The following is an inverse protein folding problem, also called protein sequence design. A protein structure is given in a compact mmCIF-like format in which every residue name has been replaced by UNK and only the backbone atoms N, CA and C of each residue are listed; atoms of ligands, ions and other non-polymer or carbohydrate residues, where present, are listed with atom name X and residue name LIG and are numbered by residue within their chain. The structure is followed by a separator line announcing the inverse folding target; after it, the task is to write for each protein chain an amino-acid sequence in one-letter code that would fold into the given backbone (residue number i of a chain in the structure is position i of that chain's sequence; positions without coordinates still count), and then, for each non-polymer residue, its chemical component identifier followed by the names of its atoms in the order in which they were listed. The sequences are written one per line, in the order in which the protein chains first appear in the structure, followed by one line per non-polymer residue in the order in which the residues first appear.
data_IF_716157858934
#
_entry.id   IF_716157858934
#
_cell.length_a   1.000
_cell.length_b   1.000
_cell.length_c   1.000
_cell.angle_alpha   90.00
_cell.angle_beta   90.00
_cell.angle_gamma   90.00
#
_symmetry.space_group_name_H-M   'P 1'
#
loop_
_entity.id
_entity.type
_entity.pdbx_description
1 polymer ?
#
# COMPACT_ATOMS: atom_id res chain seq x y z
N UNK A 1 39.72 -13.60 -19.32
CA UNK A 1 39.42 -11.98 -18.05
C UNK A 1 38.73 -10.83 -19.04
N UNK A 2 38.86 -10.86 -20.54
CA UNK A 2 38.52 -9.91 -21.13
C UNK A 2 36.85 -10.17 -21.55
N UNK A 3 36.42 -11.41 -22.22
CA UNK A 3 35.26 -11.79 -22.40
C UNK A 3 34.08 -12.40 -21.42
N UNK A 4 34.73 -12.05 -20.17
CA UNK A 4 33.79 -11.88 -18.89
C UNK A 4 32.97 -10.62 -19.01
N UNK A 5 33.97 -9.66 -18.88
CA UNK A 5 33.55 -8.26 -18.81
C UNK A 5 32.83 -7.93 -20.22
N UNK A 6 32.93 -8.70 -21.40
CA UNK A 6 31.78 -7.97 -22.13
C UNK A 6 30.59 -8.57 -22.17
N UNK A 7 30.28 -9.93 -21.75
CA UNK A 7 29.48 -10.46 -21.74
C UNK A 7 28.78 -9.58 -20.07
N UNK A 8 29.30 -9.50 -19.06
CA UNK A 8 28.28 -9.20 -17.67
C UNK A 8 28.22 -7.84 -17.95
N UNK A 9 28.63 -7.00 -18.74
CA UNK A 9 28.01 -5.72 -19.49
C UNK A 9 26.87 -5.78 -20.22
N UNK A 10 27.00 -6.77 -20.97
CA UNK A 10 25.89 -7.18 -22.42
C UNK A 10 24.67 -7.01 -20.60
N UNK A 11 24.97 -8.40 -20.72
CA UNK A 11 23.54 -8.94 -19.46
C UNK A 11 22.58 -7.36 -18.52
N UNK A 12 23.99 -7.29 -18.03
CA UNK A 12 23.85 -6.08 -17.19
C UNK A 12 22.90 -4.90 -17.77
N UNK A 13 23.10 -4.17 -19.04
CA UNK A 13 22.68 -3.40 -19.80
C UNK A 13 21.36 -3.83 -20.20
N UNK A 14 20.96 -5.02 -20.54
CA UNK A 14 20.00 -5.32 -20.90
C UNK A 14 18.63 -5.66 -20.04
N UNK A 15 19.54 -5.48 -19.21
CA UNK A 15 18.38 -5.27 -17.88
C UNK A 15 17.75 -4.43 -17.50
N UNK A 16 18.45 -3.49 -17.54
CA UNK A 16 18.11 -2.18 -17.36
C UNK A 16 16.19 -1.38 -18.32
N UNK A 17 16.13 -1.60 -19.64
CA UNK A 17 15.08 -1.36 -20.29
C UNK A 17 13.86 -2.21 -19.68
N UNK A 18 13.90 -3.42 -19.31
CA UNK A 18 12.62 -3.58 -18.75
C UNK A 18 12.63 -3.73 -17.12
N UNK A 19 13.78 -3.38 -16.81
CA UNK A 19 13.32 -2.57 -15.36
C UNK A 19 12.48 -1.25 -15.09
N UNK A 20 12.98 -0.42 -15.97
CA UNK A 20 12.69 0.87 -16.39
C UNK A 20 11.02 0.67 -16.17
N UNK A 21 10.88 0.18 -17.72
CA UNK A 21 9.20 -0.03 -17.91
C UNK A 21 8.80 -0.56 -16.90
N UNK A 22 8.99 -1.58 -16.24
CA UNK A 22 8.08 -2.08 -15.40
C UNK A 22 7.68 -1.32 -14.15
N UNK A 23 9.12 -0.39 -13.96
CA UNK A 23 9.48 0.43 -12.50
C UNK A 23 7.85 1.70 -12.60
N UNK A 24 8.24 1.78 -13.84
CA UNK A 24 7.21 3.03 -14.29
C UNK A 24 5.56 2.78 -14.79
N UNK A 25 5.70 1.42 -15.12
CA UNK A 25 3.89 0.79 -15.24
C UNK A 25 3.44 0.65 -13.91
N UNK A 26 4.19 -0.05 -13.07
CA UNK A 26 3.87 -0.61 -11.92
C UNK A 26 3.56 0.82 -11.02
N UNK A 27 4.66 1.60 -10.94
CA UNK A 27 4.16 2.88 -9.98
C UNK A 27 2.92 3.83 -10.55
N UNK A 28 2.85 3.74 -12.04
CA UNK A 28 2.09 4.67 -12.72
C UNK A 28 0.48 3.97 -12.52
N UNK A 29 0.45 2.72 -12.18
CA UNK A 29 -0.88 1.77 -11.73
C UNK A 29 -0.80 2.08 -10.49
N UNK A 30 0.10 2.11 -9.24
CA UNK A 30 0.09 2.20 -7.97
C UNK A 30 -0.56 4.11 -7.91
N UNK A 31 -0.43 4.97 -8.47
CA UNK A 31 -0.42 6.03 -8.47
C UNK A 31 -1.88 6.41 -8.93
N UNK A 32 -2.56 5.78 -10.17
CA UNK A 32 -4.23 5.56 -10.26
C UNK A 32 -4.63 5.42 -9.31
N UNK A 33 -4.43 4.27 -8.74
CA UNK A 33 -5.22 3.65 -7.33
C UNK A 33 -5.27 5.35 -6.02
N UNK A 34 -4.51 5.68 -6.01
CA UNK A 34 -3.98 6.72 -4.97
C UNK A 34 -4.47 7.90 -5.58
N UNK A 35 -4.86 8.04 -7.10
CA UNK A 35 -5.61 8.94 -7.23
C UNK A 35 -7.18 8.91 -6.69
N UNK A 36 -7.67 7.96 -6.80
CA UNK A 36 -9.33 7.27 -6.45
C UNK A 36 -9.74 7.58 -5.32
N UNK A 37 -8.39 7.49 -4.77
CA UNK A 37 -8.45 7.44 -3.00
C UNK A 37 -8.62 9.17 -2.39
N UNK A 38 -7.42 9.95 -2.95
CA UNK A 38 -7.48 11.63 -2.94
C UNK A 38 -8.65 12.27 -3.54
N UNK A 39 -9.52 11.77 -4.48
CA UNK A 39 -10.74 12.25 -5.28
C UNK A 39 -11.41 12.49 -4.46
N UNK A 40 -11.61 11.73 -3.57
CA UNK A 40 -12.78 11.84 -1.84
C UNK A 40 -12.29 13.29 -1.39
N UNK A 41 -11.18 13.28 -0.74
CA UNK A 41 -10.55 14.49 -0.24
C UNK A 41 -10.77 15.84 -1.19
N UNK A 42 -10.76 15.49 -2.45
CA UNK A 42 -10.57 17.29 -3.21
C UNK A 42 -12.14 17.35 -3.49
N UNK A 43 -12.78 16.18 -3.50
CA UNK A 43 -14.58 16.39 -3.73
C UNK A 43 -15.04 17.11 -2.42
N UNK A 44 -15.10 16.43 -1.50
CA UNK A 44 -15.62 16.89 0.10
C UNK A 44 -14.57 18.67 0.29
N UNK A 45 -13.57 18.19 0.11
CA UNK A 45 -12.95 19.65 0.55
C UNK A 45 -12.27 20.73 -0.32
N UNK A 46 -12.70 21.14 -1.66
CA UNK A 46 -12.36 21.48 -2.68
C UNK A 46 -10.48 22.00 -2.44
N UNK A 47 -9.92 20.86 -2.24
CA UNK A 47 -8.57 20.87 -2.67
C UNK A 47 -7.94 21.87 -4.12
N UNK A 48 -6.87 21.95 -3.82
CA UNK A 48 -6.29 22.66 -5.02
C UNK A 48 -5.02 21.70 -5.86
N UNK A 49 -5.36 21.62 -6.96
CA UNK A 49 -4.44 20.80 -8.00
C UNK A 49 -2.66 20.18 -7.75
N UNK A 50 -2.75 21.90 -7.23
CA UNK A 50 -0.91 21.77 -6.75
C UNK A 50 -1.25 20.99 -5.38
N UNK A 51 -1.99 20.72 -4.64
CA UNK A 51 -2.19 20.15 -3.07
C UNK A 51 -2.35 18.64 -3.36
N UNK A 52 -2.79 18.09 -3.97
CA UNK A 52 -3.31 17.07 -4.73
C UNK A 52 -1.89 16.57 -5.20
N UNK A 53 -1.25 16.83 -6.55
CA UNK A 53 -0.03 16.79 -7.14
C UNK A 53 0.95 16.27 -6.01
N UNK A 54 1.14 17.23 -4.32
CA UNK A 54 1.92 17.13 -3.54
C UNK A 54 1.79 15.77 -2.68
N UNK A 55 0.14 15.57 -2.58
CA UNK A 55 0.03 14.41 -1.83
C UNK A 55 0.24 12.90 -2.74
N UNK A 56 0.39 13.04 -3.95
CA UNK A 56 0.64 11.82 -4.82
C UNK A 56 2.27 11.71 -4.43
N UNK A 57 3.29 12.74 -4.60
CA UNK A 57 4.78 12.65 -4.62
C UNK A 57 4.75 12.00 -3.66
N UNK A 58 4.37 12.90 -2.12
CA UNK A 58 4.45 11.98 -0.57
C UNK A 58 4.15 10.91 -0.58
N UNK A 59 3.27 10.33 -1.36
CA UNK A 59 3.05 8.88 -1.01
C UNK A 59 3.74 7.83 -1.73
N UNK A 60 4.51 8.37 -2.93
CA UNK A 60 5.35 7.54 -4.40
C UNK A 60 6.11 6.47 -3.02
N UNK A 61 7.25 7.25 -2.41
CA UNK A 61 8.32 6.54 -1.93
C UNK A 61 7.62 5.00 -1.18
N UNK A 62 5.94 4.76 -0.61
CA UNK A 62 5.47 4.12 -0.07
C UNK A 62 5.40 2.65 -0.83
N UNK A 63 4.84 2.76 -2.55
CA UNK A 63 4.71 2.38 -3.78
C UNK A 63 6.13 1.57 -4.15
N UNK A 64 7.13 2.92 -4.29
CA UNK A 64 8.66 2.66 -4.23
C UNK A 64 9.03 0.94 -3.99
N UNK A 65 8.54 0.58 -2.28
CA UNK A 65 9.28 -0.01 -1.71
C UNK A 65 8.77 -1.34 -2.19
N UNK A 66 7.64 -1.56 -2.76
CA UNK A 66 6.98 -2.73 -3.12
C UNK A 66 7.50 -2.56 -4.70
N UNK A 67 7.39 -1.86 -5.67
CA UNK A 67 7.38 -1.72 -6.92
C UNK A 67 9.17 -2.50 -7.64
N UNK A 68 9.57 -1.55 -6.88
CA UNK A 68 11.28 -1.69 -6.92
C UNK A 68 12.23 -3.49 -6.88
N UNK A 69 11.85 -4.42 -5.74
CA UNK A 69 11.71 -5.82 -5.96
C UNK A 69 11.09 -6.67 -7.39
N UNK A 70 9.75 -5.90 -7.63
CA UNK A 70 9.23 -6.50 -8.47
C UNK A 70 9.87 -6.34 -9.44
N UNK A 71 10.15 -5.18 -10.09
CA UNK A 71 10.78 -4.45 -11.42
C UNK A 71 12.20 -5.37 -11.34
N UNK A 72 12.87 -5.10 -10.35
CA UNK A 72 14.15 -6.18 -10.80
C UNK A 72 13.88 -7.32 -10.76
N UNK A 73 13.03 -8.16 -10.37
CA UNK A 73 12.42 -10.25 -10.34
C UNK A 73 12.07 -9.75 -12.16
N UNK A 74 11.44 -8.88 -12.60
CA UNK A 74 10.84 -8.59 -13.89
C UNK A 74 11.89 -8.03 -15.23
N UNK A 75 12.89 -7.50 -14.45
CA UNK A 75 13.76 -7.01 -15.49
C UNK A 75 14.90 -8.44 -15.59
N UNK A 76 15.16 -9.35 -14.70
CA UNK A 76 15.97 -9.91 -14.57
C UNK A 76 15.82 -11.33 -15.76
N UNK A 77 14.20 -11.17 -15.36
CA UNK A 77 12.94 -12.57 -15.62
C UNK A 77 13.12 -12.46 -17.40
N UNK A 78 12.95 -11.36 -17.64
CA UNK A 78 12.88 -10.95 -19.46
C UNK A 78 13.67 -11.06 -19.76
N UNK A 79 15.14 -10.67 -19.47
CA UNK A 79 16.15 -10.76 -19.95
C UNK A 79 16.38 -11.84 -20.45
N UNK A 80 16.84 -12.50 -19.46
CA UNK A 80 17.13 -14.11 -19.21
C UNK A 80 15.69 -15.31 -20.39
N UNK A 81 14.53 -14.45 -20.39
CA UNK A 81 13.64 -15.29 -21.36
C UNK A 81 14.11 -14.68 -22.95
N UNK A 82 14.49 -13.28 -22.90
CA UNK A 82 14.70 -12.61 -24.32
C UNK A 82 15.68 -13.45 -24.73
N UNK A 83 16.99 -13.59 -24.17
CA UNK A 83 18.22 -14.64 -24.11
C UNK A 83 18.10 -15.82 -24.52
N UNK A 84 17.28 -16.43 -23.96
CA UNK A 84 16.77 -17.89 -24.69
C UNK A 84 15.68 -18.11 -25.29
N UNK A 85 14.77 -17.35 -25.83
CA UNK A 85 13.96 -16.95 -26.70
C UNK A 85 14.97 -16.81 -28.51
N UNK A 86 16.21 -15.92 -27.91
CA UNK A 86 17.07 -15.96 -29.23
C UNK A 86 18.46 -16.72 -29.37
N UNK A 87 18.14 -17.88 -28.27
CA UNK A 87 19.16 -19.23 -28.63
C UNK A 87 20.66 -18.15 -28.10
N UNK A 88 20.70 -17.13 -27.54
CA UNK A 88 22.13 -16.81 -27.23
C UNK A 88 22.77 -17.46 -25.48
N UNK A 89 21.72 -18.15 -25.50
CA UNK A 89 21.92 -18.87 -23.39
C UNK A 89 22.58 -20.33 -24.34
N UNK A 90 22.25 -20.63 -25.71
CA UNK A 90 22.74 -22.11 -25.81
C UNK A 90 24.13 -21.57 -26.44
N UNK A 91 24.02 -20.70 -27.15
CA UNK A 91 25.44 -20.41 -27.88
C UNK A 91 26.35 -20.21 -27.11
N UNK A 92 26.03 -19.32 -26.01
CA UNK A 92 27.04 -19.35 -24.49
C UNK A 92 27.49 -20.56 -23.78
N UNK A 93 26.25 -21.30 -24.01
CA UNK A 93 26.97 -22.69 -23.33
C UNK A 93 27.53 -23.67 -24.30
N UNK A 94 27.06 -23.69 -25.68
CA UNK A 94 28.14 -24.17 -26.20
C UNK A 94 29.39 -23.28 -26.60
N UNK A 95 29.99 -22.45 -26.09
CA UNK A 95 31.44 -21.35 -25.95
C UNK A 95 31.80 -21.94 -24.94
N UNK A 96 31.12 -22.76 -23.84
CA UNK A 96 31.99 -23.59 -22.57
C UNK A 96 31.70 -22.39 -20.91
N UNK A 97 30.47 -21.52 -21.63
CA UNK A 97 30.26 -20.65 -20.68
C UNK A 97 29.14 -21.37 -20.02
N UNK A 98 29.40 -21.49 -18.02
CA UNK A 98 28.61 -21.71 -17.51
C UNK A 98 27.77 -21.09 -17.11
N UNK A 99 26.46 -21.51 -16.53
CA UNK A 99 25.31 -20.55 -15.85
C UNK A 99 25.70 -20.00 -14.89
N UNK A 100 26.57 -20.74 -13.77
CA UNK A 100 27.41 -19.63 -12.98
C UNK A 100 28.57 -18.43 -13.39
N UNK A 101 28.22 -18.51 -14.26
CA UNK A 101 29.49 -17.07 -14.97
C UNK A 101 28.24 -16.50 -15.29
N UNK A 102 26.99 -16.41 -15.36
CA UNK A 102 26.18 -15.68 -15.83
C UNK A 102 25.80 -14.79 -14.91
N UNK A 103 25.61 -15.45 -13.51
CA UNK A 103 25.28 -14.78 -12.72
C UNK A 103 25.64 -13.32 -11.61
N UNK A 104 27.10 -13.05 -12.09
CA UNK A 104 27.70 -11.85 -11.34
C UNK A 104 27.12 -10.17 -12.10
N UNK A 105 26.61 -10.13 -13.35
CA UNK A 105 25.85 -9.09 -13.82
C UNK A 105 24.56 -8.72 -12.63
N UNK A 106 23.72 -10.24 -12.44
CA UNK A 106 22.58 -10.34 -11.97
C UNK A 106 22.94 -10.17 -10.44
N UNK A 107 23.44 -10.61 -9.53
CA UNK A 107 23.83 -10.08 -8.35
C UNK A 107 24.07 -8.91 -8.38
N UNK A 108 25.34 -8.09 -8.86
CA UNK A 108 25.44 -6.66 -9.20
C UNK A 108 23.82 -5.69 -9.25
N UNK A 109 22.99 -6.37 -10.11
CA UNK A 109 21.90 -5.34 -10.41
C UNK A 109 20.76 -5.89 -9.27
N UNK A 110 20.79 -6.83 -8.96
CA UNK A 110 19.70 -6.71 -7.42
C UNK A 110 20.58 -6.28 -6.32
N UNK A 111 21.84 -5.98 -5.90
CA UNK A 111 22.35 -5.50 -5.46
C UNK A 111 21.89 -4.08 -5.34
N UNK A 112 22.27 -3.34 -6.45
CA UNK A 112 21.63 -1.94 -7.18
C UNK A 112 20.14 -1.88 -6.47
N UNK A 113 19.27 -2.22 -7.07
CA UNK A 113 18.11 -2.94 -6.29
C UNK A 113 17.88 -2.62 -4.83
N UNK A 114 18.22 -3.65 -4.06
CA UNK A 114 18.46 -3.50 -2.68
C UNK A 114 18.70 -2.56 -1.76
N UNK A 115 20.06 -1.87 -2.78
CA UNK A 115 20.70 -0.36 -2.02
C UNK A 115 19.80 0.56 -2.40
N UNK A 116 18.85 0.22 -3.77
CA UNK A 116 17.56 1.66 -4.00
C UNK A 116 16.39 1.32 -3.06
N UNK A 117 15.94 0.27 -2.93
CA UNK A 117 14.98 0.22 -1.65
C UNK A 117 15.11 0.28 -0.46
N UNK A 118 16.42 -0.28 -0.16
CA UNK A 118 17.22 0.12 1.33
C UNK A 118 16.98 1.64 1.68
N UNK A 119 17.56 2.33 0.70
CA UNK A 119 17.38 3.94 1.04
C UNK A 119 16.18 4.52 0.82
N UNK A 120 15.26 4.16 0.06
CA UNK A 120 13.83 4.18 -0.13
C UNK A 120 13.32 3.89 1.10
N UNK A 121 13.05 2.96 1.83
CA UNK A 121 12.87 2.03 3.16
C UNK A 121 12.69 2.97 4.35
N UNK A 122 14.37 2.95 4.60
CA UNK A 122 14.96 3.74 5.56
C UNK A 122 14.29 5.45 5.42
N UNK A 123 14.58 5.97 4.54
CA UNK A 123 14.42 7.55 4.51
C UNK A 123 13.02 8.12 3.70
N UNK A 124 12.36 7.33 2.53
CA UNK A 124 11.82 7.67 2.09
C UNK A 124 10.28 7.46 2.47
N UNK A 125 10.02 6.26 2.89
CA UNK A 125 8.48 5.85 3.25
C UNK A 125 8.39 6.87 4.78
N UNK A 126 9.26 7.34 5.66
CA UNK A 126 9.24 7.81 6.76
C UNK A 126 9.09 9.44 6.24
N UNK A 127 9.76 10.01 5.66
CA UNK A 127 9.15 11.58 4.98
C UNK A 127 7.93 11.61 4.75
N UNK A 128 8.01 10.24 3.19
CA UNK A 128 6.70 10.61 2.53
C UNK A 128 5.16 10.45 3.45
N UNK A 129 5.08 9.23 4.54
CA UNK A 129 4.22 9.19 5.47
C UNK A 129 3.82 10.23 6.26
N UNK A 130 5.23 11.04 7.02
CA UNK A 130 4.99 12.45 7.89
C UNK A 130 4.47 13.07 7.02
N UNK A 131 5.02 13.69 5.69
CA UNK A 131 4.56 14.64 4.95
C UNK A 131 3.16 14.93 4.23
N UNK A 132 2.73 13.42 3.76
CA UNK A 132 1.65 13.36 3.80
C UNK A 132 0.08 13.65 4.43
N UNK A 133 0.45 13.03 6.06
CA UNK A 133 -0.39 13.07 7.05
C UNK A 133 -0.27 14.60 7.17
N UNK A 134 0.64 15.15 7.50
CA UNK A 134 0.60 16.64 8.03
C UNK A 134 -0.35 17.55 6.92
N UNK A 135 0.11 16.96 5.42
CA UNK A 135 -0.63 17.96 4.54
C UNK A 135 -2.06 17.38 4.76
N UNK A 136 -2.09 16.34 4.59
CA UNK A 136 -3.87 16.31 4.55
C UNK A 136 -4.48 16.38 6.02
N UNK A 137 -3.92 16.89 7.30
CA UNK A 137 -4.51 17.25 8.15
C UNK A 137 -4.67 19.00 7.92
N UNK A 138 -3.23 19.59 7.77
CA UNK A 138 -3.76 20.92 7.06
C UNK A 138 -4.71 21.20 5.97
N UNK A 139 -4.98 20.05 5.10
CA UNK A 139 -5.87 20.56 3.80
C UNK A 139 -7.20 20.33 4.91
N UNK A 140 -7.36 19.55 5.41
CA UNK A 140 -8.93 19.39 6.42
C UNK A 140 -9.20 20.73 7.39
N UNK A 141 -8.13 20.80 8.11
CA UNK A 141 -8.13 21.79 8.87
C UNK A 141 -8.50 23.58 8.24
N UNK A 142 -7.92 23.59 7.17
CA UNK A 142 -8.47 24.72 6.41
C UNK A 142 -9.68 24.77 5.35
N UNK A 143 -9.95 23.57 4.96
CA UNK A 143 -11.00 23.39 4.27
C UNK A 143 -12.05 23.55 5.23
N UNK A 144 -12.10 23.25 6.52
CA UNK A 144 -13.45 23.40 7.36
C UNK A 144 -13.53 24.68 7.48
N UNK A 145 -13.15 25.90 7.63
CA UNK A 145 -13.46 27.06 7.42
C UNK A 145 -14.69 27.71 5.54
N UNK A 146 -14.31 26.59 5.09
CA UNK A 146 -14.50 26.42 4.19
C UNK A 146 -15.99 25.83 3.82
N UNK A 147 -15.94 24.91 4.23
CA UNK A 147 -16.63 23.84 3.99
C UNK A 147 -18.20 23.72 4.29
N UNK A 148 -18.72 25.14 5.20
CA UNK A 148 -19.88 25.32 5.30
C UNK A 148 -20.65 26.37 4.46
N UNK A 149 -21.10 25.16 3.19
CA UNK A 149 -22.18 26.21 2.26
C UNK A 149 -23.28 26.41 3.17
N UNK A 150 -23.77 27.98 2.24
CA UNK A 150 -24.94 28.58 2.51
C UNK A 150 -26.08 27.69 1.84
N UNK A 151 -27.03 27.38 2.92
CA UNK A 151 -28.54 26.80 2.24
C UNK A 151 -28.35 24.74 1.61
N UNK A 152 -27.38 24.48 2.21
CA UNK A 152 -27.07 23.24 1.98
C UNK A 152 -26.91 22.43 3.11
N UNK A 153 -27.61 21.13 3.45
CA UNK A 153 -27.40 20.09 4.02
C UNK A 153 -25.84 19.57 4.00
N UNK A 154 -25.16 19.66 5.51
CA UNK A 154 -24.18 19.53 5.63
C UNK A 154 -23.90 17.93 6.31
N UNK A 155 -23.49 16.77 5.93
CA UNK A 155 -23.67 15.11 6.80
C UNK A 155 -21.81 15.44 7.05
N UNK A 156 -21.19 15.77 7.12
CA UNK A 156 -19.38 15.94 7.43
C UNK A 156 -19.07 15.33 8.60
N UNK A 157 -20.04 15.54 9.16
CA UNK A 157 -19.82 15.34 10.79
C UNK A 157 -20.90 13.26 11.22
N UNK A 158 -20.31 13.12 12.14
CA UNK A 158 -20.52 11.32 12.33
C UNK A 158 -21.54 11.70 13.28
N UNK A 159 -23.02 11.12 12.60
CA UNK A 159 -24.34 11.35 13.05
C UNK A 159 -24.87 12.48 13.34
N UNK A 160 -24.44 13.92 12.85
CA UNK A 160 -24.64 15.24 12.87
C UNK A 160 -25.48 15.52 11.30
N UNK A 161 -26.58 16.24 10.94
CA UNK A 161 -26.59 16.71 9.65
C UNK A 161 -26.75 18.38 10.18
N UNK A 162 -26.17 19.00 9.66
CA UNK A 162 -26.12 20.54 9.66
C UNK A 162 -26.65 21.24 8.69
N UNK A 163 -27.40 22.46 8.95
CA UNK A 163 -28.57 23.16 7.70
C UNK A 163 -28.32 24.59 8.29
N UNK A 164 -27.26 25.52 7.17
CA UNK A 164 -27.29 26.65 7.79
C UNK A 164 -27.50 27.68 6.25
N UNK A 165 -28.19 28.64 6.87
CA UNK A 165 -28.75 29.15 6.10
C UNK A 165 -27.44 30.87 5.62
N UNK A 166 -27.09 31.33 6.25
CA UNK A 166 -26.41 32.69 6.14
C UNK A 166 -24.77 32.19 7.25
N UNK A 167 -23.37 32.44 6.35
CA UNK A 167 -22.46 31.83 6.94
C UNK A 167 -21.60 33.02 7.04
N UNK A 168 -21.19 33.85 7.80
CA UNK A 168 -20.09 34.85 8.12
C UNK A 168 -18.63 34.30 8.53
N UNK A 169 -17.93 33.85 7.06
CA UNK A 169 -16.88 33.09 7.57
C UNK A 169 -16.01 33.95 8.09
N UNK A 170 -15.53 35.35 8.11
CA UNK A 170 -14.94 36.26 8.98
C UNK A 170 -14.88 36.25 10.30
N UNK A 171 -16.46 36.52 10.99
CA UNK A 171 -16.75 36.47 12.23
C UNK A 171 -16.85 34.96 12.83
N UNK A 172 -17.21 33.40 11.71
CA UNK A 172 -17.02 32.58 12.57
C UNK A 172 -18.35 32.53 12.82
N UNK A 173 -19.58 33.23 12.49
CA UNK A 173 -21.03 33.33 13.03
C UNK A 173 -21.85 32.91 11.69
N UNK A 174 -23.00 31.99 12.19
CA UNK A 174 -24.03 31.34 11.43
C UNK A 174 -25.57 31.58 11.78
N UNK A 175 -26.35 31.98 10.83
CA UNK A 175 -27.64 32.52 11.09
C UNK A 175 -28.44 31.44 10.67
N UNK A 176 -29.52 31.56 11.51
CA UNK A 176 -30.88 30.15 10.60
C UNK A 176 -30.35 28.86 10.57
N UNK A 177 -29.97 28.26 11.64
CA UNK A 177 -29.01 26.45 11.72
C UNK A 177 -29.83 25.69 12.12
N UNK A 178 -30.12 24.59 11.73
CA UNK A 178 -31.01 23.60 11.97
C UNK A 178 -29.96 22.01 11.88
N UNK A 179 -30.01 21.45 12.71
CA UNK A 179 -29.24 20.66 13.51
C UNK A 179 -30.17 19.33 13.34
N UNK A 180 -29.69 18.01 12.95
CA UNK A 180 -30.48 16.78 13.37
C UNK A 180 -29.16 16.06 13.94
N UNK A 181 -29.25 15.42 15.14
CA UNK A 181 -28.80 14.66 16.34
C UNK A 181 -28.83 13.07 15.77
N UNK A 182 -27.92 12.16 15.04
CA UNK A 182 -28.77 11.09 15.26
C UNK A 182 -27.37 10.30 15.58
N UNK A 183 -26.17 10.54 16.89
CA UNK A 183 -25.45 10.02 16.91
C UNK A 183 -26.11 9.13 18.33
N UNK A 184 -26.83 9.04 18.87
CA UNK A 184 -28.07 7.99 19.52
C UNK A 184 -28.74 7.18 18.99
N UNK A 185 -28.68 6.06 18.45
CA UNK A 185 -29.67 5.37 18.15
C UNK A 185 -30.96 5.16 18.92
N UNK A 186 -31.07 5.46 19.72
CA UNK A 186 -32.66 5.77 20.56
C UNK A 186 -33.49 6.55 20.39
N UNK A 187 -32.40 7.73 20.11
CA UNK A 187 -33.32 9.52 20.22
C UNK A 187 -32.59 9.88 18.84
N UNK A 188 -33.52 10.72 18.13
CA UNK A 188 -32.89 11.76 17.68
C UNK A 188 -33.28 13.10 18.28
N UNK A 189 -32.59 14.05 18.21
CA UNK A 189 -32.94 15.22 18.26
C UNK A 189 -32.51 16.40 17.40
N UNK A 190 -33.32 16.77 16.89
CA UNK A 190 -33.94 18.34 16.00
C UNK A 190 -33.89 19.82 16.93
N UNK A 191 -32.84 20.06 16.57
CA UNK A 191 -31.66 21.70 17.23
C UNK A 191 -32.19 22.91 15.87
N UNK A 192 -33.04 23.44 16.21
CA UNK A 192 -33.37 24.86 15.86
C UNK A 192 -32.61 26.35 16.61
N UNK A 193 -31.72 27.06 15.75
CA UNK A 193 -31.05 27.86 16.52
C UNK A 193 -30.75 29.44 15.55
N UNK A 194 -31.56 30.72 15.88
CA UNK A 194 -31.11 31.70 15.12
C UNK A 194 -29.74 32.20 14.64
N UNK A 195 -29.29 32.22 15.60
CA UNK A 195 -27.51 32.35 15.74
C UNK A 195 -26.66 31.18 16.27
N UNK A 196 -25.56 31.17 15.84
CA UNK A 196 -24.55 30.31 16.19
C UNK A 196 -23.16 30.82 16.16
N UNK A 197 -22.60 30.32 16.56
CA UNK A 197 -20.98 30.59 16.83
C UNK A 197 -19.74 29.28 16.78
N UNK A 198 -18.93 29.20 15.94
CA UNK A 198 -18.26 28.05 15.56
C UNK A 198 -16.57 28.58 16.80
N UNK A 199 -16.77 27.94 17.78
CA UNK A 199 -15.01 28.03 18.37
C UNK A 199 -14.19 26.63 17.69
N UNK A 200 -12.94 27.05 17.70
CA UNK A 200 -12.00 25.74 17.19
C UNK A 200 -11.79 25.10 19.26
N UNK A 201 -11.73 24.25 19.22
CA UNK A 201 -11.13 23.45 20.29
C UNK A 201 -9.69 23.45 20.41
N UNK A 202 -9.53 22.73 21.66
CA UNK A 202 -7.68 22.38 21.53
C UNK A 202 -7.11 21.52 20.53
N UNK A 203 -8.11 20.60 20.05
CA UNK A 203 -7.80 19.55 19.39
C UNK A 203 -7.78 20.12 17.93
N UNK A 204 -7.18 20.30 16.65
CA UNK A 204 -7.36 20.75 15.12
C UNK A 204 -8.49 20.12 14.81
N UNK A 205 -9.66 19.09 15.07
CA UNK A 205 -10.00 18.27 14.23
C UNK A 205 -11.68 18.26 15.38
N UNK A 206 -11.53 19.56 16.50
CA UNK A 206 -12.71 19.56 17.36
C UNK A 206 -13.21 20.75 17.24
N UNK A 207 -14.54 20.99 16.71
CA UNK A 207 -14.77 22.25 16.85
C UNK A 207 -16.40 22.57 17.85
N UNK A 208 -16.50 22.97 18.27
CA UNK A 208 -17.89 23.45 19.47
C UNK A 208 -18.59 24.54 18.78
N UNK A 209 -19.97 24.06 17.90
CA UNK A 209 -20.71 24.84 17.58
C UNK A 209 -21.47 25.19 18.98
N UNK A 210 -21.80 26.51 19.64
CA UNK A 210 -22.24 26.98 20.22
C UNK A 210 -23.43 28.15 19.72
N UNK A 211 -24.88 27.69 20.27
CA UNK A 211 -26.01 28.56 19.79
C UNK A 211 -26.89 28.92 20.68
N UNK A 212 -27.55 29.98 20.32
CA UNK A 212 -28.40 30.76 20.85
C UNK A 212 -29.48 30.71 20.62
N UNK A 213 -30.19 31.11 21.52
CA UNK A 213 -31.66 31.33 22.12
C UNK A 213 -32.63 29.94 21.07
N UNK A 214 -32.19 28.90 21.31
CA UNK A 214 -32.87 27.88 20.11
C UNK A 214 -33.88 27.10 20.81
N UNK A 215 -34.34 26.06 20.37
CA UNK A 215 -35.26 24.43 20.66
C UNK A 215 -34.37 23.76 20.22
N UNK A 216 -34.86 22.70 21.06
CA UNK A 216 -34.44 21.06 20.93
C UNK A 216 -35.54 20.39 21.17
N UNK A 217 -35.53 19.86 20.01
CA UNK A 217 -37.05 19.07 19.98
C UNK A 217 -35.95 17.20 19.47
N UNK A 218 -36.29 16.53 21.23
CA UNK A 218 -36.08 15.30 21.31
C UNK A 218 -37.32 14.23 20.98
N UNK A 219 -36.78 13.18 20.42
CA UNK A 219 -37.49 12.40 19.68
C UNK A 219 -37.36 10.90 20.06
N UNK A 220 -38.05 10.37 21.20
CA UNK A 220 -37.40 8.93 21.53
C UNK A 220 -38.30 8.21 20.74
N UNK A 221 -37.55 7.37 19.68
CA UNK A 221 -38.23 6.28 18.60
C UNK A 221 -39.35 4.80 19.36
N UNK A 222 -38.61 4.86 20.51
CA UNK A 222 -39.59 3.51 20.94
C UNK A 222 -40.75 3.98 21.92
N UNK A 223 -41.25 5.57 22.19
CA UNK A 223 -42.35 5.85 23.08
C UNK A 223 -42.78 6.65 22.15
N UNK A 224 -42.26 7.31 21.10
CA UNK A 224 -43.15 8.25 20.19
C UNK A 224 -43.31 9.30 20.62
N UNK A 225 -42.80 9.66 21.44
CA UNK A 225 -42.48 10.97 22.74
C UNK A 225 -41.65 11.98 22.06
N UNK A 226 -42.15 13.26 22.06
CA UNK A 226 -41.47 13.81 21.51
C UNK A 226 -41.50 15.55 23.04
N UNK A 227 -39.77 15.41 22.66
CA UNK A 227 -39.68 16.71 24.12
C UNK A 227 -38.73 17.97 23.93
N UNK A 228 -39.56 18.51 24.19
CA UNK A 228 -39.47 20.08 23.59
C UNK A 228 -38.37 20.94 24.39
N UNK A 229 -37.27 21.38 24.16
CA UNK A 229 -36.39 21.89 25.66
C UNK A 229 -36.12 23.57 24.97
N UNK A 230 -36.46 24.54 25.38
CA UNK A 230 -35.59 25.42 25.05
C UNK A 230 -34.53 26.12 25.97
N UNK A 231 -33.39 26.65 25.37
CA UNK A 231 -31.97 26.87 25.53
C UNK A 231 -31.57 28.38 25.29
N UNK A 232 -31.06 29.21 26.23
CA UNK A 232 -30.34 30.37 25.95
C UNK A 232 -29.23 30.19 25.23
N UNK A 233 -28.16 29.03 25.77
CA UNK A 233 -26.94 28.82 25.33
C UNK A 233 -26.48 27.33 24.87
N UNK A 234 -26.71 26.95 23.82
CA UNK A 234 -26.37 25.17 23.71
C UNK A 234 -25.18 25.06 23.02
N UNK A 235 -24.21 24.08 23.94
CA UNK A 235 -22.89 24.06 22.83
C UNK A 235 -22.70 22.26 22.42
N UNK A 236 -22.77 22.50 20.87
CA UNK A 236 -22.47 21.19 20.43
C UNK A 236 -21.11 20.99 20.03
N UNK A 237 -20.39 19.38 20.62
CA UNK A 237 -18.94 19.25 19.69
C UNK A 237 -18.67 18.07 18.60
N UNK A 238 -18.56 19.38 17.98
CA UNK A 238 -18.70 18.12 16.50
C UNK A 238 -17.12 18.09 16.23
N UNK A 239 -16.82 16.56 16.53
CA UNK A 239 -15.62 15.89 15.31
C UNK A 239 -15.94 15.40 14.39
N UNK A 240 -14.97 16.05 13.43
CA UNK A 240 -14.67 15.49 11.51
C UNK A 240 -14.63 14.07 11.84
N UNK A 241 -15.36 13.20 11.17
CA UNK A 241 -15.50 11.85 10.49
C UNK A 241 -15.37 10.88 10.84
N UNK A 242 -15.13 10.03 11.36
CA UNK A 242 -14.44 8.56 11.77
C UNK A 242 -13.04 8.70 10.93
N UNK A 243 -12.97 8.61 9.63
CA UNK A 243 -12.43 8.33 8.30
C UNK A 243 -10.88 9.16 8.73
N UNK A 244 -11.33 10.61 9.49
CA UNK A 244 -10.21 11.81 9.82
C UNK A 244 -9.73 11.35 11.12
N UNK A 245 -10.56 10.54 12.06
CA UNK A 245 -9.82 10.25 13.66
C UNK A 245 -8.68 9.10 13.03
N UNK A 246 -8.18 8.40 12.26
CA UNK A 246 -7.19 7.88 12.04
C UNK A 246 -5.85 8.80 11.58
N UNK A 247 -6.37 10.06 11.39
CA UNK A 247 -5.23 10.94 11.29
C UNK A 247 -5.21 11.47 12.80
N UNK A 248 -6.28 11.73 13.52
CA UNK A 248 -6.24 12.17 14.80
C UNK A 248 -5.24 11.62 15.92
N UNK A 249 -4.67 10.83 15.98
CA UNK A 249 -3.07 10.21 16.47
C UNK A 249 -2.67 11.00 16.72
N UNK A 250 -1.83 12.04 17.96
CA UNK A 250 -0.62 12.56 18.14
C UNK A 250 0.42 11.78 18.30
N UNK A 251 0.60 10.63 18.19
CA UNK A 251 1.78 9.72 18.41
C UNK A 251 1.51 9.10 16.65
N UNK A 252 2.72 9.65 16.64
CA UNK A 252 3.46 8.69 15.30
C UNK A 252 3.31 7.58 14.69
N UNK A 253 2.65 7.41 13.79
CA UNK A 253 2.41 5.47 13.27
C UNK A 253 3.52 5.07 13.19
N UNK A 254 3.85 3.87 13.92
CA UNK A 254 5.30 3.36 13.59
C UNK A 254 5.41 3.13 11.96
N UNK A 255 4.56 3.39 11.14
CA UNK A 255 5.26 3.72 9.41
C UNK A 255 5.30 4.77 9.23
N UNK A 256 5.46 6.16 9.95
CA UNK A 256 5.80 7.41 10.05
C UNK A 256 7.40 7.46 10.78
N UNK A 257 7.23 6.43 11.39
CA UNK A 257 9.12 6.44 12.72
C UNK A 257 10.04 6.29 12.05
N UNK A 258 10.88 6.80 12.12
CA UNK A 258 12.15 6.96 11.95
C UNK A 258 13.06 5.31 12.59
N UNK A 259 14.26 4.77 11.76
CA UNK A 259 14.89 4.13 12.78
C UNK A 259 15.25 4.08 14.18
N UNK A 260 16.02 5.34 14.58
CA UNK A 260 15.89 5.94 16.22
C UNK A 260 14.63 5.98 16.52
N UNK A 261 13.40 6.15 15.83
CA UNK A 261 12.32 6.30 16.71
C UNK A 261 11.78 4.93 17.31
N UNK A 262 11.86 3.91 16.20
CA UNK A 262 11.60 3.10 16.21
C UNK A 262 12.33 1.90 17.14
N UNK A 263 13.76 2.12 17.08
CA UNK A 263 14.28 1.67 18.40
C UNK A 263 14.33 2.19 19.84
N UNK A 264 13.58 3.38 19.87
CA UNK A 264 13.19 4.62 20.89
C UNK A 264 12.09 3.39 21.60
N UNK A 265 11.02 3.24 20.90
CA UNK A 265 10.01 2.29 21.52
C UNK A 265 10.04 1.09 21.03
N UNK A 266 10.92 0.48 20.62
CA UNK A 266 11.31 -1.12 21.30
C UNK A 266 12.03 -0.57 22.76
N UNK A 267 12.91 0.00 22.86
CA UNK A 267 13.55 -0.17 23.87
C UNK A 267 12.58 -0.06 25.62
N UNK A 268 11.39 1.04 24.90
CA UNK A 268 10.42 1.23 26.41
C UNK A 268 9.10 0.41 26.24
N UNK A 269 8.80 0.08 25.36
CA UNK A 269 7.70 -1.08 25.47
C UNK A 269 7.95 -2.05 26.15
N UNK A 270 6.94 -3.12 26.86
CA UNK A 270 7.18 -4.07 27.34
C UNK A 270 7.29 -5.18 26.27
N UNK A 271 7.86 -6.31 26.80
CA UNK A 271 8.07 -6.97 25.77
C UNK A 271 7.07 -8.02 25.43
N UNK A 272 7.05 -8.17 24.09
CA UNK A 272 5.65 -9.03 23.86
C UNK A 272 4.56 -8.34 23.74
N UNK A 273 5.06 -7.15 24.28
CA UNK A 273 3.37 -6.36 24.08
C UNK A 273 3.44 -5.90 22.75
N UNK A 274 1.77 -5.73 22.21
CA UNK A 274 1.35 -5.17 20.77
C UNK A 274 2.02 -4.20 19.90
N UNK A 275 2.48 -2.98 21.04
CA UNK A 275 3.35 -2.18 20.55
C UNK A 275 4.96 -2.40 20.23
N UNK A 276 5.45 -3.36 21.01
CA UNK A 276 7.15 -3.63 20.99
C UNK A 276 6.49 -4.79 19.60
N UNK A 277 6.09 -5.48 19.71
CA UNK A 277 5.79 -6.58 18.16
C UNK A 277 5.62 -5.71 16.65
N UNK A 278 4.68 -4.73 16.94
CA UNK A 278 4.58 -3.86 15.83
C UNK A 278 5.96 -2.87 15.18
N UNK A 279 6.49 -2.68 16.19
CA UNK A 279 7.72 -1.97 15.97
C UNK A 279 9.01 -2.35 15.68
N UNK A 280 9.02 -3.97 16.45
CA UNK A 280 10.01 -4.92 15.76
C UNK A 280 9.66 -5.40 14.26
N UNK A 281 8.36 -5.32 13.75
CA UNK A 281 7.81 -6.30 12.46
C UNK A 281 8.65 -4.70 11.82
N UNK A 282 7.73 -3.30 12.20
CA UNK A 282 8.30 -2.47 11.21
C UNK A 282 9.91 -1.84 11.29
N UNK A 283 10.21 -2.32 12.07
CA UNK A 283 11.94 -2.14 11.95
C UNK A 283 12.44 -3.20 11.03
N UNK A 284 12.26 -4.35 10.97
CA UNK A 284 12.97 -6.07 10.23
C UNK A 284 12.10 -5.46 8.71
N UNK A 285 10.85 -4.86 8.89
CA UNK A 285 10.03 -4.60 6.91
C UNK A 285 11.43 -3.97 6.38
N UNK A 286 11.75 -3.28 6.83
CA UNK A 286 12.68 -1.45 6.20
C UNK A 286 13.82 -2.37 5.97
N UNK A 287 14.32 -3.29 6.48
CA UNK A 287 15.62 -4.67 5.72
C UNK A 287 15.13 -5.77 5.06
N UNK A 288 14.23 -6.42 5.77
CA UNK A 288 13.68 -7.48 4.83
C UNK A 288 12.79 -7.46 3.65
N UNK A 289 12.46 -6.12 3.16
CA UNK A 289 11.78 -5.74 1.70
C UNK A 289 13.18 -5.29 1.01
N UNK A 290 13.85 -4.96 1.27
CA UNK A 290 15.30 -4.81 0.38
C UNK A 290 15.73 -6.02 -0.06
N UNK A 291 15.91 -7.11 0.40
CA UNK A 291 16.57 -8.29 0.25
C UNK A 291 15.66 -9.15 -0.58
N UNK A 292 14.21 -9.32 -0.40
CA UNK A 292 13.57 -9.11 -1.70
C UNK A 292 14.00 -8.93 -2.93
N UNK A 293 14.82 -8.00 -3.49
CA UNK A 293 15.38 -7.64 -4.73
C UNK A 293 16.64 -8.94 -5.18
N UNK A 294 17.30 -9.41 -4.05
CA UNK A 294 17.90 -10.25 -4.06
C UNK A 294 17.65 -11.89 -4.15
N UNK A 295 16.44 -11.94 -3.37
CA UNK A 295 15.91 -13.43 -3.44
C UNK A 295 15.31 -13.76 -4.46
N UNK A 296 14.16 -12.50 -5.23
CA UNK A 296 13.30 -12.59 -6.48
C UNK A 296 14.04 -12.54 -7.67
N UNK A 297 14.88 -11.99 -7.35
CA UNK A 297 16.47 -11.13 -8.77
C UNK A 297 16.88 -12.86 -8.95
N UNK A 298 17.15 -13.01 -7.97
CA UNK A 298 18.34 -14.76 -8.64
C UNK A 298 16.84 -15.72 -8.69
N UNK A 299 15.66 -15.71 -8.10
CA UNK A 299 15.04 -16.75 -8.56
C UNK A 299 14.42 -16.31 -10.25
N UNK A 300 14.44 -15.02 -11.08
CA UNK A 300 14.22 -15.01 -11.74
C UNK A 300 15.21 -15.43 -13.08
N UNK A 301 16.39 -15.85 -12.88
CA UNK A 301 16.90 -16.47 -13.48
C UNK A 301 16.40 -17.73 -14.22
N UNK A 302 16.52 -18.94 -13.43
CA UNK A 302 15.64 -20.05 -13.79
C UNK A 302 14.77 -19.86 -14.28
N UNK A 303 13.62 -19.08 -13.83
CA UNK A 303 12.43 -19.00 -14.64
C UNK A 303 12.51 -18.10 -15.48
N UNK A 304 13.33 -17.30 -16.41
CA UNK A 304 13.59 -16.98 -16.91
C UNK A 304 14.47 -17.91 -18.56
N UNK A 305 14.91 -18.88 -17.84
CA UNK A 305 15.59 -19.60 -18.78
C UNK A 305 14.79 -20.87 -18.99
N UNK A 306 13.79 -21.46 -18.99
CA UNK A 306 13.08 -22.21 -18.47
C UNK A 306 11.93 -22.22 -19.91
N UNK A 307 11.82 -21.48 -20.05
CA UNK A 307 10.64 -20.44 -21.46
C UNK A 307 10.93 -21.36 -22.56
N UNK A 308 11.81 -21.83 -22.93
CA UNK A 308 11.92 -23.01 -24.04
C UNK A 308 11.43 -23.92 -24.45
N UNK A 309 10.89 -24.74 -23.29
CA UNK A 309 9.98 -25.74 -23.09
C UNK A 309 8.38 -25.80 -22.99
N UNK A 310 8.33 -24.38 -22.62
CA UNK A 310 6.39 -24.17 -22.60
C UNK A 310 6.58 -22.99 -23.28
N UNK A 311 5.40 -22.99 -23.83
CA UNK A 311 5.18 -21.63 -24.77
C UNK A 311 5.74 -20.15 -24.32
N UNK A 312 5.94 -19.27 -25.34
CA UNK A 312 6.25 -17.79 -24.63
C UNK A 312 5.97 -17.39 -23.54
N UNK A 313 4.65 -17.47 -23.38
CA UNK A 313 3.79 -16.35 -21.67
C UNK A 313 4.20 -17.06 -20.57
N UNK A 314 4.33 -18.23 -20.59
CA UNK A 314 4.42 -18.57 -19.07
C UNK A 314 5.70 -18.32 -18.08
N UNK A 315 6.90 -18.30 -18.44
CA UNK A 315 7.72 -17.68 -17.72
C UNK A 315 7.38 -16.37 -16.57
N UNK A 316 6.48 -15.38 -17.65
CA UNK A 316 5.95 -14.33 -17.05
C UNK A 316 5.04 -14.55 -16.07
N UNK A 317 3.65 -15.20 -16.31
CA UNK A 317 3.10 -15.59 -15.47
C UNK A 317 3.80 -16.38 -14.06
N UNK A 318 4.50 -17.42 -14.28
CA UNK A 318 5.12 -17.67 -13.11
C UNK A 318 6.24 -16.73 -12.36
N UNK A 319 6.62 -16.19 -13.17
CA UNK A 319 7.62 -15.16 -12.25
C UNK A 319 6.59 -14.03 -11.08
N UNK A 320 4.88 -13.71 -11.87
CA UNK A 320 3.70 -13.25 -11.30
C UNK A 320 3.26 -13.91 -10.09
N UNK A 321 3.26 -15.25 -10.14
CA UNK A 321 2.77 -15.86 -9.36
C UNK A 321 3.66 -16.55 -8.09
N UNK A 322 5.09 -16.32 -8.12
CA UNK A 322 6.04 -16.13 -7.34
C UNK A 322 5.99 -14.75 -6.42
N UNK A 323 6.26 -13.66 -7.21
CA UNK A 323 5.46 -12.39 -6.65
C UNK A 323 4.57 -12.21 -5.63
N UNK A 324 3.22 -12.82 -6.26
CA UNK A 324 2.31 -12.95 -5.76
C UNK A 324 2.43 -13.67 -4.14
N UNK A 325 3.15 -14.28 -4.22
CA UNK A 325 2.98 -15.69 -3.09
C UNK A 325 4.21 -15.55 -2.00
N UNK A 326 5.59 -14.17 -2.79
CA UNK A 326 6.22 -13.51 -1.64
C UNK A 326 5.13 -12.54 -0.80
N UNK A 327 4.19 -11.90 -1.79
CA UNK A 327 3.30 -10.64 -0.96
C UNK A 327 2.57 -11.47 0.40
N UNK A 328 1.54 -12.19 0.00
CA UNK A 328 0.75 -12.69 0.45
C UNK A 328 1.63 -13.53 1.73
N UNK A 329 2.56 -14.33 1.76
CA UNK A 329 3.21 -14.41 2.52
C UNK A 329 3.73 -13.33 3.68
N UNK A 330 4.34 -12.11 3.23
CA UNK A 330 4.34 -10.91 3.74
C UNK A 330 3.37 -10.57 4.51
N UNK A 331 2.27 -10.37 3.91
CA UNK A 331 1.22 -9.99 4.43
C UNK A 331 0.44 -10.91 5.71
N UNK A 332 0.56 -12.37 5.34
CA UNK A 332 0.33 -13.25 6.51
C UNK A 332 1.55 -13.00 7.51
N UNK A 333 2.83 -12.73 7.31
CA UNK A 333 3.43 -12.37 8.35
C UNK A 333 3.69 -11.66 9.03
N UNK A 334 3.40 -10.33 9.04
CA UNK A 334 2.31 -9.12 9.11
C UNK A 334 1.28 -9.56 10.14
N UNK A 335 0.15 -10.21 9.73
CA UNK A 335 -0.78 -10.31 9.98
C UNK A 335 -0.97 -10.77 11.72
N UNK A 336 0.02 -12.24 11.69
CA UNK A 336 0.36 -12.97 12.65
C UNK A 336 1.54 -12.64 13.81
N UNK A 337 2.24 -11.73 13.25
CA UNK A 337 3.24 -10.96 13.70
C UNK A 337 2.47 -10.05 14.85
N UNK A 338 1.81 -9.16 14.29
CA UNK A 338 0.74 -8.07 15.25
C UNK A 338 0.64 -9.24 16.26
N UNK A 339 -0.13 -9.63 16.04
CA UNK A 339 -1.16 -10.56 16.77
C UNK A 339 -0.51 -11.30 18.11
N UNK A 340 0.83 -11.26 17.74
CA UNK A 340 2.24 -12.23 18.54
C UNK A 340 2.05 -13.65 19.18
N UNK A 341 0.80 -14.36 17.70
CA UNK A 341 1.08 -15.87 17.55
C UNK A 341 2.11 -16.31 17.12
N UNK A 342 3.20 -15.33 16.21
CA UNK A 342 4.83 -15.81 15.66
C UNK A 342 5.68 -14.51 16.25
N UNK A 343 6.71 -15.17 16.19
CA UNK A 343 7.97 -14.34 16.50
C UNK A 343 7.82 -12.80 15.76
N UNK A 344 8.12 -11.67 15.99
CA UNK A 344 7.93 -10.70 14.92
C UNK A 344 8.61 -11.10 13.98
N UNK A 345 10.30 -10.90 14.33
CA UNK A 345 11.98 -11.16 13.49
C UNK A 345 11.01 -12.21 12.34
N UNK A 346 11.10 -13.48 13.00
CA UNK A 346 10.93 -14.81 11.81
C UNK A 346 9.71 -14.10 10.73
N UNK A 347 8.34 -13.40 11.09
CA UNK A 347 7.58 -13.13 10.68
C UNK A 347 7.95 -12.11 9.48
N UNK A 348 9.15 -11.14 9.28
CA UNK A 348 9.36 -10.53 8.55
C UNK A 348 10.09 -11.24 7.48
N UNK A 349 11.19 -12.15 8.28
CA UNK A 349 12.07 -12.97 7.27
C UNK A 349 11.87 -14.26 6.03
N UNK A 350 10.81 -14.35 6.65
CA UNK A 350 10.40 -16.09 6.63
C UNK A 350 10.07 -15.92 4.75
N UNK A 351 9.50 -15.51 4.35
CA UNK A 351 9.25 -14.92 2.71
C UNK A 351 10.52 -15.11 2.40
N UNK A 352 11.47 -14.59 2.65
CA UNK A 352 12.90 -13.99 1.98
C UNK A 352 13.96 -15.37 2.09
N UNK A 353 13.88 -16.13 3.24
CA UNK A 353 14.07 -17.46 3.48
C UNK A 353 13.44 -18.38 2.54
N UNK A 354 12.20 -18.61 2.40
CA UNK A 354 11.69 -19.40 1.60
C UNK A 354 11.81 -19.41 -0.04
N UNK A 355 11.72 -18.23 -0.58
CA UNK A 355 12.19 -17.23 -1.78
C UNK A 355 13.41 -17.88 -1.97
N UNK A 356 14.43 -17.35 -1.25
CA UNK A 356 15.72 -17.81 -1.39
C UNK A 356 16.18 -19.06 -1.23
N UNK A 357 15.83 -20.03 -0.50
CA UNK A 357 15.68 -21.59 -0.83
C UNK A 357 15.32 -22.00 -2.01
N UNK A 358 14.03 -21.84 -2.54
CA UNK A 358 13.64 -21.87 -3.47
C UNK A 358 14.17 -21.31 -4.75
N UNK A 359 15.00 -20.19 -4.75
CA UNK A 359 15.87 -19.69 -5.99
C UNK A 359 16.90 -20.27 -5.58
N UNK A 360 17.52 -20.70 -4.98
CA UNK A 360 18.78 -21.87 -4.58
C UNK A 360 18.87 -22.81 -5.45
N UNK A 361 17.71 -23.60 -5.04
CA UNK A 361 16.99 -24.94 -5.20
C UNK A 361 17.17 -24.84 -6.88
N UNK A 362 16.02 -23.94 -7.51
CA UNK A 362 15.67 -24.34 -8.97
C UNK A 362 17.03 -23.72 -9.88
N UNK A 363 17.42 -23.09 -9.38
CA UNK A 363 19.26 -22.41 -9.98
C UNK A 363 19.76 -23.34 -9.53
N UNK A 364 20.40 -24.09 -8.73
CA UNK A 364 21.50 -25.53 -8.69
C UNK A 364 20.68 -26.19 -10.17
N UNK A 365 19.26 -27.03 -9.59
CA UNK A 365 19.05 -27.45 -10.91
C UNK A 365 18.88 -26.84 -12.10
N UNK A 366 18.84 -26.11 -12.36
CA UNK A 366 19.04 -25.32 -14.01
C UNK A 366 20.26 -25.78 -14.35
N UNK A 367 21.32 -25.20 -13.08
CA UNK A 367 22.84 -25.47 -13.76
C UNK A 367 23.05 -26.94 -13.97
N UNK A 368 21.90 -27.91 -13.71
CA UNK A 368 22.55 -29.30 -13.62
C UNK A 368 21.60 -30.07 -15.37
N UNK A 369 21.12 -29.03 -15.88
CA UNK A 369 20.28 -29.06 -16.89
C UNK A 369 19.26 -30.32 -16.58
N UNK A 370 18.50 -30.31 -15.04
CA UNK A 370 17.34 -31.18 -14.77
C UNK A 370 16.24 -30.49 -14.97
N UNK A 371 14.82 -30.84 -15.36
CA UNK A 371 13.69 -30.37 -15.33
C UNK A 371 13.22 -29.86 -14.50
N UNK A 372 12.99 -28.78 -14.14
CA UNK A 372 12.47 -27.64 -13.10
C UNK A 372 10.82 -28.05 -12.53
N UNK A 373 9.99 -28.83 -13.60
CA UNK A 373 9.19 -29.14 -12.55
C UNK A 373 9.27 -30.40 -12.74
N UNK A 374 8.34 -30.92 -11.72
CA UNK A 374 8.14 -32.61 -11.34
C UNK A 374 7.27 -32.92 -12.82
N UNK A 375 7.63 -34.33 -13.83
CA UNK A 375 6.67 -34.17 -14.44
C UNK A 375 5.20 -34.84 -13.85
N UNK A 376 4.74 -34.10 -13.80
CA UNK A 376 3.29 -34.19 -14.02
C UNK A 376 2.85 -35.47 -14.36
N UNK A 377 2.35 -36.65 -14.36
CA UNK A 377 2.01 -37.68 -15.33
C UNK A 377 0.92 -37.27 -16.09
N UNK A 378 1.22 -37.13 -17.35
CA UNK A 378 -0.28 -36.50 -18.00
C UNK A 378 -1.20 -37.73 -18.26
N UNK A 379 -2.37 -37.39 -16.80
CA UNK A 379 -3.14 -38.30 -16.64
C UNK A 379 -4.47 -37.61 -15.47
N UNK A 380 -4.27 -36.22 -15.70
CA UNK A 380 -5.04 -35.38 -14.53
C UNK A 380 -5.85 -34.56 -15.26
N UNK A 381 -5.82 -33.93 -16.66
CA UNK A 381 -6.44 -33.17 -17.55
C UNK A 381 -6.72 -33.49 -18.38
N UNK A 382 -6.69 -34.73 -19.11
CA UNK A 382 -6.50 -35.22 -20.68
C UNK A 382 -7.77 -36.27 -20.66
N UNK A 383 -9.08 -36.30 -20.31
CA UNK A 383 -9.87 -37.44 -20.74
C UNK A 383 -11.12 -36.38 -21.21
N UNK A 384 -10.73 -35.82 -22.18
CA UNK A 384 -11.94 -35.58 -23.23
C UNK A 384 -12.02 -35.16 -24.98
N UNK A 385 -11.14 -35.71 -25.92
CA UNK A 385 -11.17 -35.28 -26.83
C UNK A 385 -10.42 -36.37 -27.81
N UNK A 386 -10.19 -37.97 -27.73
CA UNK A 386 -10.23 -39.09 -28.06
C UNK A 386 -11.25 -39.89 -28.39
N UNK A 387 -12.34 -39.65 -28.26
CA UNK A 387 -13.89 -40.74 -28.04
C UNK A 387 -14.97 -39.75 -29.21
N UNK A 388 -13.84 -39.07 -30.38
CA UNK A 388 -14.68 -38.35 -31.21
C UNK A 388 -14.72 -38.43 -32.58
N UNK A 389 -13.24 -39.25 -33.11
CA UNK A 389 -12.47 -39.20 -34.51
C UNK A 389 -13.16 -40.82 -34.95
N UNK A 390 -13.30 -41.78 -33.98
CA UNK A 390 -13.35 -43.27 -34.15
C UNK A 390 -15.06 -43.33 -34.57
N UNK A 391 -15.95 -42.30 -34.13
CA UNK A 391 -17.08 -42.58 -34.61
C UNK A 391 -18.13 -41.71 -35.84
N UNK A 392 -17.05 -41.31 -36.89
CA UNK A 392 -17.35 -41.10 -38.14
C UNK A 392 -16.62 -41.86 -39.29
N UNK A 393 -16.28 -42.95 -39.16
CA UNK A 393 -15.39 -43.68 -39.97
C UNK A 393 -16.38 -45.15 -39.99
N UNK A 394 -17.54 -45.74 -39.47
CA UNK A 394 -18.51 -46.63 -39.28
C UNK A 394 -19.35 -46.25 -39.63
#
# INVERSE_FOLDING_TARGET
MKIDTIINKYIFRQMLPPFIINLSFLTFVFLMAQILEITNLVVNYKVSIIAMVRLLIYSMPAFLEFTIPMSVMMGVLLTFLQMSNDNEIIALRAGGINLYQLLPPVILFCMGGFFLTLFITVYGVSWGNLSYKKLAIDLATSSFEVGFKERTFNDSFDGLMLYVNKVDIKNKTFRDIFIEDQRNDKMTATIVAPKGSLIAGQDPFTYTLKLHQGVINQTTLSTRSVHSIRFDTYEINMGLDKSMGALKKDKKRQEEMSLKELKAVIAQAPMAGAAWNSAVMKLHEKFAIPFACIALGILAVPLGLQSVSFKKSSGIGFGFVFFLIYYLMLAAGLSLGETGIYPPVFAMWTPNIVMGSISIFLLVRTAKEGPIFFNFPPGLFGRSRRRRVQAAEG
#
